data_IF_049244569899
#
_entry.id   IF_049244569899
#
_cell.length_a   1.000
_cell.length_b   1.000
_cell.length_c   1.000
_cell.angle_alpha   90.00
_cell.angle_beta   90.00
_cell.angle_gamma   90.00
#
_symmetry.space_group_name_H-M   'P 1'
#
loop_
_entity.id
_entity.type
_entity.pdbx_description
1 polymer ?
#
# COMPACT_ATOMS: atom_id res chain seq x y z
N UNK A 1 -28.78 8.29 -54.93
CA UNK A 1 -28.95 8.21 -53.61
C UNK A 1 -27.98 9.58 -52.71
N UNK A 2 -28.62 10.29 -52.08
CA UNK A 2 -28.15 11.48 -51.56
C UNK A 2 -26.98 11.87 -51.27
N UNK A 3 -26.24 13.00 -51.36
CA UNK A 3 -24.87 12.98 -50.79
C UNK A 3 -24.74 13.32 -49.31
N UNK A 4 -26.35 14.06 -48.29
CA UNK A 4 -26.62 14.11 -47.44
C UNK A 4 -26.68 12.53 -46.69
N UNK A 5 -27.25 11.73 -47.57
CA UNK A 5 -27.01 10.43 -46.46
C UNK A 5 -26.08 9.32 -46.43
N UNK A 6 -25.25 9.51 -47.42
CA UNK A 6 -23.62 9.28 -47.20
C UNK A 6 -22.63 9.87 -46.13
N UNK A 7 -23.21 11.19 -45.56
CA UNK A 7 -22.93 11.92 -44.86
C UNK A 7 -23.40 11.39 -43.32
N UNK A 8 -24.45 11.11 -43.31
CA UNK A 8 -25.16 10.70 -41.92
C UNK A 8 -24.56 8.83 -41.65
N UNK A 9 -24.32 8.44 -42.49
CA UNK A 9 -24.00 7.09 -42.83
C UNK A 9 -22.98 7.29 -42.08
N UNK A 10 -21.63 7.90 -42.46
CA UNK A 10 -20.62 8.12 -42.26
C UNK A 10 -20.48 8.42 -40.98
N UNK A 11 -20.96 9.67 -40.20
CA UNK A 11 -21.11 10.03 -39.33
C UNK A 11 -21.72 8.94 -38.21
N UNK A 12 -22.44 8.08 -38.28
CA UNK A 12 -23.18 7.03 -37.64
C UNK A 12 -22.00 6.47 -37.41
N UNK A 13 -20.97 5.89 -37.88
CA UNK A 13 -19.74 4.63 -38.61
C UNK A 13 -18.99 5.44 -37.28
N UNK A 14 -18.87 6.73 -37.56
CA UNK A 14 -17.81 7.42 -36.98
C UNK A 14 -18.20 7.28 -34.80
N UNK A 15 -19.10 7.67 -34.51
CA UNK A 15 -19.69 8.02 -33.41
C UNK A 15 -19.74 6.46 -33.10
N UNK A 16 -19.84 5.74 -33.65
CA UNK A 16 -20.17 4.19 -32.57
C UNK A 16 -18.47 3.53 -32.75
N UNK A 17 -17.93 3.76 -33.39
CA UNK A 17 -16.35 3.90 -33.31
C UNK A 17 -15.73 4.53 -32.20
N UNK A 18 -16.10 6.01 -32.19
CA UNK A 18 -15.80 6.90 -30.54
C UNK A 18 -16.30 5.73 -29.31
N UNK A 19 -17.52 5.46 -29.05
CA UNK A 19 -18.14 5.03 -28.01
C UNK A 19 -17.60 3.24 -27.73
N UNK A 20 -16.70 2.70 -28.55
CA UNK A 20 -16.06 1.68 -28.68
C UNK A 20 -15.15 2.05 -28.27
N UNK A 21 -14.51 2.61 -28.51
CA UNK A 21 -12.58 3.27 -27.85
C UNK A 21 -13.12 3.96 -26.32
N UNK A 22 -14.21 4.10 -25.90
CA UNK A 22 -13.76 4.86 -24.66
C UNK A 22 -14.73 3.85 -23.53
N UNK A 23 -15.43 2.53 -24.37
CA UNK A 23 -15.58 1.21 -23.23
C UNK A 23 -14.14 0.65 -22.80
N UNK A 24 -13.16 0.95 -24.05
CA UNK A 24 -11.62 0.06 -23.45
C UNK A 24 -11.08 0.82 -22.71
N UNK A 25 -10.57 1.73 -22.68
CA UNK A 25 -10.17 2.69 -21.31
C UNK A 25 -10.87 2.39 -20.54
N UNK A 26 -12.17 2.38 -19.93
CA UNK A 26 -12.94 2.16 -19.11
C UNK A 26 -12.33 1.37 -17.36
N UNK A 27 -11.62 0.36 -18.47
CA UNK A 27 -11.09 -1.01 -17.81
C UNK A 27 -9.82 -1.16 -17.28
N UNK A 28 -9.21 -0.72 -17.69
CA UNK A 28 -7.96 -0.38 -17.50
C UNK A 28 -7.07 0.25 -16.03
N UNK A 29 -8.72 1.32 -15.52
CA UNK A 29 -8.51 2.29 -14.50
C UNK A 29 -8.90 1.83 -13.37
N UNK A 30 -9.64 0.79 -13.23
CA UNK A 30 -9.75 0.64 -11.81
C UNK A 30 -9.47 -1.05 -11.30
N UNK A 31 -7.91 -0.97 -11.48
CA UNK A 31 -7.69 -1.87 -10.29
C UNK A 31 -7.14 -1.41 -9.11
N UNK A 32 -8.44 -1.59 -8.37
CA UNK A 32 -8.58 -1.52 -7.12
C UNK A 32 -7.55 -2.25 -6.40
N UNK A 33 -6.40 -2.12 -5.90
CA UNK A 33 -5.72 -3.22 -4.92
C UNK A 33 -6.18 -4.00 -4.60
N UNK A 34 -6.81 -5.30 -4.79
CA UNK A 34 -7.16 -6.13 -3.57
C UNK A 34 -6.39 -6.38 -2.31
N UNK A 35 -6.57 -5.95 -1.06
CA UNK A 35 -5.85 -6.51 0.14
C UNK A 35 -6.85 -7.73 0.55
N UNK A 36 -5.93 -9.03 1.12
CA UNK A 36 -6.48 -9.45 1.90
C UNK A 36 -6.37 -9.24 3.52
N UNK A 37 -7.48 -9.06 4.38
CA UNK A 37 -7.16 -8.41 5.90
C UNK A 37 -7.23 -9.87 6.68
N UNK A 38 -5.96 -9.71 7.38
CA UNK A 38 -6.06 -10.86 8.60
C UNK A 38 -6.19 -9.97 10.07
N UNK A 39 -6.31 -10.23 11.06
CA UNK A 39 -6.52 -9.75 12.78
C UNK A 39 -6.00 -10.21 13.45
N UNK A 40 -5.05 -9.29 14.43
CA UNK A 40 -4.28 -9.50 15.22
C UNK A 40 -4.17 -8.94 16.58
N UNK A 41 -5.05 -9.43 17.68
CA UNK A 41 -5.37 -8.66 18.72
C UNK A 41 -6.53 -7.14 18.49
N UNK A 42 -6.26 -6.19 18.45
CA UNK A 42 -6.74 -4.90 18.02
C UNK A 42 -6.37 -4.47 16.73
N UNK A 43 -4.98 -4.93 16.19
CA UNK A 43 -4.54 -4.59 14.80
C UNK A 43 -4.89 -5.82 13.76
N UNK A 44 -5.08 -4.97 12.40
CA UNK A 44 -4.92 -5.45 11.14
C UNK A 44 -3.88 -5.46 10.09
N UNK A 45 -3.43 -6.59 9.55
CA UNK A 45 -2.29 -6.79 8.52
C UNK A 45 -3.29 -6.93 7.15
N UNK A 46 -3.52 -5.88 6.22
CA UNK A 46 -3.96 -5.82 4.90
C UNK A 46 -2.67 -6.07 4.07
N UNK A 47 -2.73 -7.70 3.33
CA UNK A 47 -1.75 -7.73 2.25
C UNK A 47 -2.20 -8.09 0.86
N UNK A 48 -1.49 -7.79 -0.01
CA UNK A 48 -1.73 -8.29 -1.38
C UNK A 48 -1.39 -9.83 -1.79
N UNK A 49 -1.80 -10.42 -2.75
CA UNK A 49 -1.82 -11.32 -3.53
C UNK A 49 -0.17 -12.28 -3.92
N UNK A 50 0.72 -11.41 -3.84
CA UNK A 50 2.42 -11.62 -3.72
C UNK A 50 3.01 -11.46 -2.15
N UNK A 51 2.02 -11.68 -1.29
CA UNK A 51 2.37 -12.00 -0.09
C UNK A 51 1.57 -12.99 0.37
N UNK A 52 2.34 -13.74 0.91
CA UNK A 52 1.79 -15.51 1.41
C UNK A 52 0.81 -15.20 2.71
N UNK A 53 -0.08 -15.97 2.83
CA UNK A 53 -0.98 -15.80 4.24
C UNK A 53 0.24 -16.05 5.45
N UNK A 54 1.47 -17.07 5.64
CA UNK A 54 2.29 -16.81 6.43
C UNK A 54 3.47 -16.04 6.76
N UNK A 55 3.61 -15.29 5.73
CA UNK A 55 4.08 -13.62 5.91
C UNK A 55 3.44 -12.76 6.20
N UNK A 56 2.11 -12.99 6.44
CA UNK A 56 1.43 -11.87 6.73
C UNK A 56 1.15 -12.18 8.64
N UNK A 57 1.09 -13.37 8.51
CA UNK A 57 0.97 -13.73 10.00
C UNK A 57 2.48 -13.63 10.94
N UNK A 58 3.23 -13.91 10.18
CA UNK A 58 4.98 -13.50 10.76
C UNK A 58 4.81 -12.31 11.36
N UNK A 59 4.81 -10.91 10.16
CA UNK A 59 4.28 -9.57 10.66
C UNK A 59 3.40 -9.51 11.91
N UNK A 60 2.07 -9.72 11.43
CA UNK A 60 0.94 -9.44 12.63
C UNK A 60 1.29 -10.25 13.91
N UNK A 61 2.09 -11.28 14.27
CA UNK A 61 2.04 -11.58 15.88
C UNK A 61 3.42 -10.98 16.01
N UNK A 62 4.45 -10.44 15.01
CA UNK A 62 5.54 -9.92 15.64
C UNK A 62 4.78 -8.48 15.96
N UNK A 63 4.21 -7.87 15.27
CA UNK A 63 3.38 -6.65 15.98
C UNK A 63 2.69 -6.55 17.46
N UNK A 64 2.14 -7.67 17.21
CA UNK A 64 1.19 -8.10 18.31
C UNK A 64 2.33 -8.11 19.56
N UNK A 65 3.22 -9.15 19.64
CA UNK A 65 4.25 -9.10 20.40
C UNK A 65 5.17 -7.92 20.81
N UNK A 66 5.23 -7.13 20.18
CA UNK A 66 6.01 -5.80 20.44
C UNK A 66 5.19 -4.64 20.97
N UNK A 67 3.60 -5.23 20.92
CA UNK A 67 2.62 -4.45 21.59
C UNK A 67 2.31 -3.43 20.92
N UNK A 68 2.64 -2.56 19.04
CA UNK A 68 2.20 -2.28 18.47
C UNK A 68 0.54 -2.55 17.96
N UNK A 69 0.22 -3.82 18.10
CA UNK A 69 -1.27 -4.24 18.13
C UNK A 69 -1.75 -4.20 19.06
N UNK A 70 -1.48 -3.71 20.55
CA UNK A 70 -2.33 -3.60 21.69
C UNK A 70 -2.80 -2.29 21.70
N UNK A 71 -4.33 -2.39 22.35
CA UNK A 71 -4.86 -1.73 22.87
C UNK A 71 -4.48 -0.28 23.46
N UNK A 72 -3.80 0.98 22.98
CA UNK A 72 -3.94 2.41 23.68
C UNK A 72 -3.59 3.31 22.93
N UNK A 73 -3.21 3.41 21.61
CA UNK A 73 -3.48 4.60 20.68
C UNK A 73 -4.55 5.76 20.24
N UNK A 74 -4.94 6.12 21.49
CA UNK A 74 -6.00 7.12 21.48
C UNK A 74 -6.06 8.03 20.33
N UNK A 75 -5.00 7.91 19.63
CA UNK A 75 -5.10 8.38 18.14
C UNK A 75 -5.84 8.60 16.96
N UNK A 76 -6.30 6.81 17.39
CA UNK A 76 -6.55 6.42 15.73
C UNK A 76 -7.76 5.92 15.71
N UNK A 77 -9.06 5.93 16.63
CA UNK A 77 -10.13 5.42 17.23
C UNK A 77 -10.67 4.24 16.87
N UNK A 78 -9.66 3.43 16.77
CA UNK A 78 -9.95 2.25 15.44
C UNK A 78 -8.77 1.13 16.08
N UNK A 79 -8.73 -0.02 15.50
CA UNK A 79 -7.68 -1.20 15.23
C UNK A 79 -6.40 -0.46 14.16
N UNK A 80 -5.25 -0.46 15.10
CA UNK A 80 -3.99 -0.50 14.02
C UNK A 80 -3.71 -0.69 12.66
N UNK A 81 -3.65 -0.42 11.76
CA UNK A 81 -4.28 -0.86 10.30
C UNK A 81 -2.68 -0.76 9.44
N UNK A 82 -2.30 -1.92 8.99
CA UNK A 82 -1.24 -1.28 8.27
C UNK A 82 -1.38 -2.63 7.21
N UNK A 83 -0.50 -2.32 5.97
CA UNK A 83 -0.81 -2.36 4.29
C UNK A 83 0.99 -3.34 4.44
N UNK A 84 0.70 -4.45 3.86
CA UNK A 84 2.31 -5.65 3.48
C UNK A 84 2.14 -5.09 2.26
N UNK A 85 2.85 -5.33 1.19
CA UNK A 85 3.15 -5.51 -0.13
C UNK A 85 4.64 -5.88 -0.65
N UNK A 86 4.85 -7.06 -1.33
CA UNK A 86 6.25 -7.13 -1.93
C UNK A 86 6.45 -6.97 -3.38
N UNK A 87 7.22 -5.88 -3.67
CA UNK A 87 7.87 -5.35 -4.62
C UNK A 87 8.96 -6.07 -5.28
N UNK A 88 9.08 -6.72 -6.21
CA UNK A 88 10.37 -7.54 -6.23
C UNK A 88 10.74 -8.44 -5.54
N UNK A 89 11.46 -8.10 -4.70
CA UNK A 89 12.77 -8.42 -3.70
C UNK A 89 12.50 -7.69 -2.37
N UNK A 90 11.49 -6.32 -2.68
CA UNK A 90 11.62 -5.49 -1.35
C UNK A 90 9.73 -6.06 -0.78
N UNK A 91 10.02 -6.10 0.88
CA UNK A 91 8.80 -5.90 1.40
C UNK A 91 8.50 -4.32 1.85
N UNK A 92 7.00 -3.83 1.55
CA UNK A 92 6.50 -3.02 1.74
C UNK A 92 5.74 -3.11 2.81
N UNK A 93 5.91 -1.89 3.72
CA UNK A 93 5.15 -1.52 5.14
C UNK A 93 4.59 -0.40 4.82
N UNK A 94 3.24 -0.18 4.89
CA UNK A 94 2.61 0.70 4.93
C UNK A 94 1.81 1.41 6.10
N UNK A 95 2.27 2.35 6.33
CA UNK A 95 2.02 3.04 7.86
C UNK A 95 0.78 4.03 7.68
N UNK A 96 0.03 4.06 8.44
CA UNK A 96 -1.32 5.49 8.04
C UNK A 96 -0.73 6.54 9.18
N UNK A 97 -0.11 7.68 8.93
CA UNK A 97 0.23 8.56 10.09
C UNK A 97 -0.20 9.93 9.70
N UNK A 98 -0.45 10.86 10.89
CA UNK A 98 -0.84 12.24 10.57
C UNK A 98 0.61 12.78 9.82
N UNK A 99 -0.01 14.05 8.89
CA UNK A 99 0.95 14.50 7.80
C UNK A 99 1.97 15.24 8.43
N UNK A 100 3.02 15.30 8.64
CA UNK A 100 4.27 16.57 9.40
C UNK A 100 4.95 15.29 10.45
N UNK A 101 4.65 14.17 10.69
CA UNK A 101 5.43 13.06 11.39
C UNK A 101 6.82 12.79 10.67
N UNK A 102 6.19 12.50 8.95
CA UNK A 102 7.67 12.37 8.34
C UNK A 102 8.56 13.14 8.24
N UNK A 103 8.17 14.74 8.56
CA UNK A 103 9.40 15.43 8.75
C UNK A 103 9.92 15.68 9.75
N UNK A 104 9.65 14.87 10.89
CA UNK A 104 10.50 14.85 12.38
C UNK A 104 11.85 13.97 12.16
N UNK A 105 13.09 14.18 12.27
CA UNK A 105 13.97 13.32 12.15
C UNK A 105 14.23 12.82 13.01
N UNK A 106 13.98 12.62 14.58
CA UNK A 106 13.79 11.40 15.53
C UNK A 106 13.22 10.66 15.32
N UNK A 107 12.12 10.58 15.35
CA UNK A 107 10.95 9.93 14.68
C UNK A 107 11.26 8.82 13.27
N UNK A 108 11.82 9.71 12.00
CA UNK A 108 12.37 9.17 10.82
C UNK A 108 13.63 8.13 11.24
N UNK A 109 14.55 8.50 11.80
CA UNK A 109 15.15 7.82 12.32
C UNK A 109 14.88 6.52 13.11
N UNK A 110 13.99 6.42 14.32
CA UNK A 110 13.35 5.28 14.68
C UNK A 110 13.07 4.22 13.97
N UNK A 111 12.29 5.13 12.94
CA UNK A 111 11.46 4.35 11.98
C UNK A 111 12.39 3.29 11.31
N UNK A 112 13.87 3.80 10.74
CA UNK A 112 14.79 3.03 10.06
C UNK A 112 15.47 1.99 10.84
N UNK A 113 15.62 2.00 12.10
CA UNK A 113 15.78 1.25 13.14
C UNK A 113 14.78 -0.16 12.90
N UNK A 114 13.57 0.62 13.07
CA UNK A 114 12.55 -0.97 13.33
C UNK A 114 12.05 -1.01 11.85
N UNK A 115 12.86 -0.34 10.54
CA UNK A 115 12.76 -1.25 9.32
C UNK A 115 14.35 -2.08 9.20
N UNK A 116 14.87 -2.18 9.84
CA UNK A 116 16.28 -3.35 10.34
C UNK A 116 15.32 -3.92 11.27
N UNK A 117 15.24 -3.74 12.34
CA UNK A 117 14.29 -5.17 13.00
C UNK A 117 13.30 -6.11 12.29
N UNK A 118 12.35 -5.12 11.82
CA UNK A 118 11.80 -6.25 10.69
C UNK A 118 12.38 -6.97 9.87
N UNK A 119 13.42 -6.84 9.18
CA UNK A 119 14.45 -7.40 8.39
C UNK A 119 14.84 -8.46 8.72
N UNK A 120 15.14 -8.42 9.56
CA UNK A 120 16.41 -9.26 10.96
C UNK A 120 15.09 -9.99 11.04
N UNK A 121 14.21 -10.14 11.87
CA UNK A 121 13.25 -10.52 12.99
C UNK A 121 11.72 -11.08 12.14
N UNK A 122 11.76 -10.39 10.97
CA UNK A 122 10.31 -11.22 10.17
C UNK A 122 10.10 -11.55 9.08
N UNK A 123 11.04 -11.15 8.19
CA UNK A 123 11.53 -11.08 6.66
C UNK A 123 12.76 -11.92 6.73
N UNK A 124 13.51 -12.82 7.31
CA UNK A 124 14.67 -13.18 7.16
C UNK A 124 15.57 -12.37 6.31
N UNK A 125 16.35 -11.41 6.50
CA UNK A 125 17.16 -10.28 6.23
C UNK A 125 16.68 -9.79 5.11
N UNK A 126 15.36 -10.27 4.19
CA UNK A 126 15.15 -9.47 3.18
C UNK A 126 14.74 -7.48 3.34
N UNK A 127 14.93 -7.28 1.87
CA UNK A 127 14.69 -5.66 2.04
C UNK A 127 13.39 -5.36 2.32
N UNK A 128 13.62 -4.15 3.37
CA UNK A 128 12.43 -4.09 3.81
C UNK A 128 12.52 -2.34 3.71
N UNK A 129 11.25 -1.79 3.27
CA UNK A 129 11.37 -0.03 3.42
C UNK A 129 9.32 -0.25 4.05
N UNK A 130 9.80 1.04 4.83
CA UNK A 130 8.36 1.68 5.21
C UNK A 130 7.98 2.83 5.25
N UNK A 131 6.75 2.59 4.53
CA UNK A 131 6.14 3.98 3.59
C UNK A 131 5.38 4.36 4.32
N UNK A 132 5.65 5.85 5.32
CA UNK A 132 4.67 7.00 5.59
C UNK A 132 3.96 7.34 4.89
N UNK A 133 2.72 7.08 5.01
CA UNK A 133 1.06 7.48 4.25
C UNK A 133 0.50 8.61 5.02
N UNK A 134 -0.29 9.13 4.57
CA UNK A 134 -1.89 10.02 4.89
C UNK A 134 -2.87 8.86 4.65
N UNK A 135 -4.05 9.78 5.28
CA UNK A 135 -5.11 8.66 5.41
C UNK A 135 -5.89 7.69 4.28
N UNK A 136 -5.67 8.39 2.92
CA UNK A 136 -5.77 7.40 1.32
C UNK A 136 -4.72 7.19 1.33
N UNK A 137 -3.56 6.28 1.70
CA UNK A 137 -2.98 5.49 1.66
C UNK A 137 -1.64 6.16 0.63
N UNK A 138 -1.43 7.49 0.23
CA UNK A 138 -0.89 8.08 -0.73
C UNK A 138 0.99 8.38 0.50
N UNK A 139 1.77 7.81 -0.28
CA UNK A 139 2.90 8.24 -0.24
C UNK A 139 3.98 9.18 0.47
N UNK A 140 3.43 9.64 1.88
CA UNK A 140 4.21 10.71 1.89
C UNK A 140 5.96 11.05 2.59
N UNK A 141 6.50 9.81 2.89
CA UNK A 141 7.58 9.36 2.84
C UNK A 141 8.01 8.01 2.75
N UNK A 142 9.50 7.38 2.52
CA UNK A 142 10.22 6.24 2.34
C UNK A 142 11.22 6.08 3.10
N UNK A 143 10.89 5.17 3.79
CA UNK A 143 12.00 5.13 4.93
C UNK A 143 12.76 3.40 4.53
N UNK A 144 13.85 3.41 4.35
CA UNK A 144 14.92 2.28 4.33
C UNK A 144 16.16 1.95 5.10
N UNK A 145 15.72 0.54 5.07
CA UNK A 145 16.94 -0.10 6.33
C UNK A 145 18.48 0.80 6.23
N UNK A 146 18.89 1.53 7.32
CA UNK A 146 20.06 2.60 7.03
C UNK A 146 21.17 1.67 7.67
N UNK A 147 22.13 0.80 7.15
CA UNK A 147 23.15 -0.36 8.04
C UNK A 147 24.27 1.03 8.46
N UNK A 148 24.20 2.45 7.77
CA UNK A 148 25.71 2.99 8.49
C UNK A 148 25.45 4.08 9.34
N UNK A 149 24.19 3.70 10.09
CA UNK A 149 23.91 4.86 11.76
C UNK A 149 24.09 3.86 12.54
N UNK A 150 23.83 2.72 12.57
CA UNK A 150 24.02 1.58 13.72
C UNK A 150 25.16 0.97 14.16
N UNK A 151 26.72 2.01 13.77
CA UNK A 151 28.04 1.90 14.18
C UNK A 151 28.59 3.13 14.85
#
# INVERSE_FOLDING_TARGET
MNFISKIQEKLFIYISFLIIVLNIIGCSFFNDEKYVEKSFGDGKVFYKENISGKEADKLGNYFLSEGIFKRNDTLNNGSTKVYLNKDSNTYQIKFIIKEGIEKDKIYTDIIRIFAVELSDNVFDNNKVEIHLCDENLRILKVLKKDTNKLK
#
